data_IF_991029255696
#
_entry.id   IF_991029255696
#
_cell.length_a   1.000
_cell.length_b   1.000
_cell.length_c   1.000
_cell.angle_alpha   90.00
_cell.angle_beta   90.00
_cell.angle_gamma   90.00
#
_symmetry.space_group_name_H-M   'P 1'
#
loop_
_entity.id
_entity.type
_entity.pdbx_description
1 polymer ?
#
# COMPACT_ATOMS: atom_id res chain seq x y z
N UNK A 1 38.57 0.74 14.47
CA UNK A 1 37.27 0.62 15.53
C UNK A 1 36.70 1.93 15.99
N UNK A 2 35.31 1.85 15.22
CA UNK A 2 34.81 3.24 15.21
C UNK A 2 34.14 3.75 14.29
N UNK A 3 33.51 2.74 13.05
CA UNK A 3 32.65 3.43 12.15
C UNK A 3 31.41 2.01 12.14
N UNK A 4 31.59 0.74 13.01
CA UNK A 4 30.28 0.01 13.15
C UNK A 4 29.45 0.07 14.38
N UNK A 5 29.76 0.78 14.93
CA UNK A 5 28.82 1.45 16.09
C UNK A 5 27.71 2.43 15.72
N UNK A 6 28.43 3.43 14.86
CA UNK A 6 27.44 4.58 14.77
C UNK A 6 26.34 3.90 13.61
N UNK A 7 26.49 3.02 12.64
CA UNK A 7 25.32 2.60 11.89
C UNK A 7 24.10 1.77 12.59
N UNK A 8 25.11 1.04 13.19
CA UNK A 8 23.79 0.28 14.49
C UNK A 8 22.73 1.43 15.12
N UNK A 9 23.36 2.52 15.72
CA UNK A 9 22.64 3.47 16.38
C UNK A 9 22.02 4.25 15.91
N UNK A 10 22.31 4.67 14.43
CA UNK A 10 21.06 5.10 13.35
C UNK A 10 19.86 4.36 13.70
N UNK A 11 19.82 3.04 12.86
CA UNK A 11 18.75 2.21 13.60
C UNK A 11 18.10 1.97 14.18
N UNK A 12 18.63 2.48 15.32
CA UNK A 12 17.90 2.63 16.81
C UNK A 12 17.14 3.81 17.36
N UNK A 13 17.33 4.98 16.49
CA UNK A 13 16.75 6.42 16.42
C UNK A 13 15.40 6.31 15.89
N UNK A 14 14.70 5.84 15.33
CA UNK A 14 13.54 5.94 14.44
C UNK A 14 12.30 5.13 14.85
N UNK A 15 11.70 5.62 16.61
CA UNK A 15 11.72 4.62 16.95
C UNK A 15 9.68 4.32 16.57
N UNK A 16 9.27 5.27 15.71
CA UNK A 16 7.66 5.30 15.26
C UNK A 16 7.71 4.73 13.67
N UNK A 17 8.53 5.33 12.95
CA UNK A 17 8.21 5.94 11.27
C UNK A 17 8.24 4.30 10.91
N UNK A 18 9.58 3.14 11.12
CA UNK A 18 9.57 2.15 10.24
C UNK A 18 8.65 1.04 11.13
N UNK A 19 8.55 1.36 12.29
CA UNK A 19 7.34 0.13 13.03
C UNK A 19 5.83 0.59 12.12
N UNK A 20 5.18 1.50 11.75
CA UNK A 20 4.43 1.73 11.03
C UNK A 20 4.30 0.88 9.21
N UNK A 21 5.75 1.25 8.81
CA UNK A 21 5.84 0.53 7.60
C UNK A 21 6.22 -0.91 7.69
N UNK A 22 6.76 -1.37 9.14
CA UNK A 22 7.30 -2.69 9.33
C UNK A 22 5.20 -3.55 9.38
N UNK A 23 4.14 -2.97 10.18
CA UNK A 23 3.30 -3.21 10.24
C UNK A 23 2.30 -3.74 9.01
N UNK A 24 2.50 -2.45 8.44
CA UNK A 24 2.24 -2.47 7.04
C UNK A 24 2.14 -3.61 5.83
N UNK A 25 3.92 -4.00 6.21
CA UNK A 25 4.56 -4.66 5.08
C UNK A 25 4.21 -6.10 5.71
N UNK A 26 3.98 -6.60 7.00
CA UNK A 26 3.67 -7.58 7.41
C UNK A 26 1.95 -8.03 7.23
N UNK A 27 1.47 -7.18 7.44
CA UNK A 27 -0.46 -7.42 6.77
C UNK A 27 -0.25 -7.53 5.26
N UNK A 28 0.34 -7.08 4.50
CA UNK A 28 0.41 -7.06 3.09
C UNK A 28 1.23 -8.72 3.06
N UNK A 29 1.94 -8.45 3.22
CA UNK A 29 2.60 -10.40 3.14
C UNK A 29 1.45 -11.66 3.65
N UNK A 30 0.96 -11.15 5.05
CA UNK A 30 -0.12 -12.18 5.32
C UNK A 30 -1.04 -12.28 4.59
N UNK A 31 -1.54 -11.33 3.85
CA UNK A 31 -2.70 -11.40 2.67
C UNK A 31 -1.96 -12.06 1.29
N UNK A 32 -1.24 -11.76 1.16
CA UNK A 32 -0.69 -12.16 -0.01
C UNK A 32 -0.07 -13.93 -0.11
N UNK A 33 -0.44 -14.49 1.09
CA UNK A 33 -0.48 -15.99 1.37
C UNK A 33 -1.48 -16.71 1.81
N UNK A 34 -2.47 -15.80 1.84
CA UNK A 34 -4.03 -16.25 2.60
C UNK A 34 -5.10 -16.07 1.45
N UNK A 35 -5.06 -14.80 0.65
CA UNK A 35 -5.36 -14.70 -0.06
C UNK A 35 -5.79 -15.73 -1.36
N UNK A 36 -6.78 -15.71 -2.28
CA UNK A 36 -6.80 -16.16 -3.39
C UNK A 36 -6.37 -15.58 -4.65
N UNK A 37 -5.09 -16.16 -5.54
CA UNK A 37 -4.62 -15.82 -6.38
C UNK A 37 -4.67 -14.88 -6.95
N UNK A 38 -6.02 -14.85 -7.39
CA UNK A 38 -6.71 -13.91 -8.58
C UNK A 38 -6.28 -12.47 -7.91
N UNK A 39 -6.23 -12.41 -6.71
CA UNK A 39 -6.28 -10.97 -5.71
C UNK A 39 -4.68 -10.32 -6.28
N UNK A 40 -4.23 -9.69 -6.07
CA UNK A 40 -2.95 -8.75 -6.10
C UNK A 40 -2.64 -8.20 -4.83
N UNK A 41 -1.85 -7.91 -3.96
CA UNK A 41 -2.19 -7.37 -2.70
C UNK A 41 -0.89 -6.32 -2.87
N UNK A 42 -1.12 -5.19 -2.77
CA UNK A 42 0.21 -3.72 -2.75
C UNK A 42 -0.34 -3.05 -1.91
N UNK A 43 0.60 -1.84 -2.04
CA UNK A 43 0.00 -0.55 -1.49
C UNK A 43 -0.44 0.17 -2.81
N UNK A 44 -0.69 1.46 -2.53
CA UNK A 44 -2.00 1.68 -4.63
C UNK A 44 -2.16 2.96 -4.04
N UNK A 45 -3.18 3.51 -5.14
CA UNK A 45 -4.16 4.53 -5.52
C UNK A 45 -5.20 4.16 -6.10
N UNK A 46 -6.16 4.46 -6.04
CA UNK A 46 -7.44 4.46 -6.37
C UNK A 46 -7.90 5.84 -7.29
N UNK A 47 -8.10 5.78 -8.43
CA UNK A 47 -7.93 6.48 -9.06
C UNK A 47 -9.59 6.55 -10.12
N UNK A 48 -10.72 6.84 -10.53
CA UNK A 48 -11.86 6.76 -11.10
C UNK A 48 -11.24 7.72 -12.42
N UNK A 49 -10.09 7.83 -12.80
CA UNK A 49 -9.81 9.00 -14.31
C UNK A 49 -10.82 8.86 -15.26
N UNK A 50 -11.67 8.85 -15.53
CA UNK A 50 -12.52 8.92 -17.16
C UNK A 50 -12.25 10.29 -17.09
N UNK A 51 -11.69 10.55 -18.40
CA UNK A 51 -11.19 11.78 -19.01
C UNK A 51 -11.97 13.11 -19.17
N UNK A 52 -13.26 12.74 -18.61
CA UNK A 52 -14.62 14.46 -18.99
C UNK A 52 -14.47 14.68 -17.60
N UNK A 53 -14.73 14.12 -16.39
CA UNK A 53 -15.30 15.20 -15.47
C UNK A 53 -13.82 15.40 -14.37
N UNK A 54 -13.65 17.01 -14.84
CA UNK A 54 -12.79 18.09 -14.48
C UNK A 54 -13.02 18.43 -13.44
N UNK A 55 -14.33 17.80 -12.23
CA UNK A 55 -14.91 18.30 -11.11
C UNK A 55 -14.74 17.52 -9.89
N UNK A 56 -14.47 16.36 -9.79
CA UNK A 56 -14.58 15.41 -8.60
C UNK A 56 -13.49 15.23 -7.88
N UNK A 57 -13.24 15.87 -6.53
CA UNK A 57 -12.02 15.66 -5.66
C UNK A 57 -11.51 14.69 -5.62
N UNK A 58 -10.84 14.22 -6.63
CA UNK A 58 -9.72 12.75 -6.48
C UNK A 58 -9.47 12.43 -5.28
N UNK A 59 -9.96 11.39 -4.60
CA UNK A 59 -9.97 10.36 -4.05
C UNK A 59 -8.20 9.92 -4.24
N UNK A 60 -7.97 10.22 -4.94
CA UNK A 60 -6.29 9.43 -5.70
C UNK A 60 -5.29 10.41 -4.60
N UNK A 61 -5.38 11.30 -3.64
CA UNK A 61 -4.22 11.92 -3.32
C UNK A 61 -3.49 10.85 -2.03
N UNK A 62 -4.40 9.88 -1.39
CA UNK A 62 -3.99 9.10 -0.61
C UNK A 62 -3.18 8.22 -0.92
N UNK A 63 -2.16 7.64 -0.62
CA UNK A 63 -1.66 6.62 -0.68
C UNK A 63 -2.35 5.36 0.43
N UNK A 64 -2.83 4.20 -0.28
CA UNK A 64 -3.28 3.55 0.76
C UNK A 64 -2.09 2.46 1.00
N UNK A 65 -2.08 1.92 1.98
CA UNK A 65 -1.43 1.29 2.63
C UNK A 65 -1.02 -0.08 2.13
N UNK A 66 -2.72 -0.78 2.33
CA UNK A 66 -2.74 -2.04 1.86
C UNK A 66 -4.26 -2.04 0.84
N UNK A 67 -3.94 -2.49 -0.24
CA UNK A 67 -4.70 -2.33 -1.56
C UNK A 67 -5.01 -3.97 -2.27
N UNK A 68 -5.62 -4.80 -1.76
CA UNK A 68 -6.17 -6.18 -2.71
C UNK A 68 -6.94 -5.70 -3.88
N UNK A 69 -6.51 -5.59 -5.23
CA UNK A 69 -7.51 -5.86 -5.99
C UNK A 69 -7.40 -6.61 -6.75
N UNK A 70 -8.89 -6.88 -7.62
CA UNK A 70 -8.29 -8.41 -8.82
C UNK A 70 -7.92 -8.34 -9.85
N UNK A 71 -6.71 -8.80 -10.15
CA UNK A 71 -6.13 -9.09 -11.27
C UNK A 71 -6.05 -9.47 -12.63
N UNK A 72 -7.31 -11.13 -11.81
CA UNK A 72 -7.94 -11.35 -13.41
C UNK A 72 -8.63 -10.65 -14.17
N UNK A 73 -9.59 -9.87 -13.81
CA UNK A 73 -10.66 -9.14 -14.35
C UNK A 73 -10.48 -8.18 -15.23
N UNK A 74 -9.45 -7.61 -13.71
CA UNK A 74 -9.02 -6.11 -13.97
C UNK A 74 -7.90 -5.71 -14.35
N UNK A 75 -7.51 -4.97 -15.48
CA UNK A 75 -5.60 -4.57 -15.80
C UNK A 75 -5.56 -3.23 -14.65
N UNK A 76 -4.54 -2.80 -14.21
CA UNK A 76 -3.92 -2.00 -13.05
C UNK A 76 -3.56 -0.78 -14.45
N UNK A 77 -4.02 0.35 -13.98
CA UNK A 77 -3.82 1.73 -14.84
C UNK A 77 -1.80 1.43 -14.74
N UNK A 78 -1.69 1.37 -13.67
CA UNK A 78 -0.28 1.30 -13.20
C UNK A 78 0.43 0.20 -12.40
N UNK A 79 1.22 -0.78 -12.67
CA UNK A 79 1.75 -1.81 -11.82
C UNK A 79 2.88 -1.49 -11.61
N UNK A 80 3.51 -0.75 -11.11
CA UNK A 80 5.55 -1.37 -9.81
C UNK A 80 5.87 -2.32 -9.31
N UNK A 81 6.55 -2.17 -8.85
CA UNK A 81 7.06 -3.34 -8.07
C UNK A 81 6.45 -3.20 -6.81
N UNK A 82 6.25 -2.06 -5.56
CA UNK A 82 5.59 -1.72 -4.51
C UNK A 82 4.58 -1.37 -4.52
N UNK A 83 3.71 -1.06 -5.32
CA UNK A 83 2.62 -0.21 -5.37
C UNK A 83 1.72 -0.45 -7.12
N UNK A 84 0.19 -0.25 -6.81
CA UNK A 84 -0.45 -0.34 -7.92
C UNK A 84 -1.20 0.87 -8.04
N UNK A 85 -1.92 1.04 -9.24
CA UNK A 85 -2.70 2.38 -9.52
C UNK A 85 -3.66 1.74 -10.54
N UNK A 86 -5.04 1.44 -9.77
CA UNK A 86 -6.11 1.06 -10.27
C UNK A 86 -7.51 1.59 -10.11
N UNK A 87 -8.73 1.29 -11.03
CA UNK A 87 -9.76 1.86 -10.74
C UNK A 87 -10.62 1.19 -9.80
N UNK A 88 -11.86 2.24 -9.19
CA UNK A 88 -12.29 1.52 -8.34
C UNK A 88 -12.89 0.49 -7.95
N UNK A 89 -13.66 0.19 -9.56
CA UNK A 89 -14.07 -1.59 -9.59
C UNK A 89 -13.55 -2.55 -9.65
N UNK A 90 -11.96 -2.33 -9.56
CA UNK A 90 -10.98 -3.50 -9.40
C UNK A 90 -11.01 -3.46 -8.04
N UNK A 91 -11.07 -2.95 -7.43
CA UNK A 91 -10.74 -3.00 -5.82
C UNK A 91 -11.94 -4.02 -4.81
N UNK A 92 -11.45 -4.77 -4.58
CA UNK A 92 -11.65 -5.68 -3.60
C UNK A 92 -11.95 -5.30 -1.91
N UNK A 93 -10.36 -4.83 -1.75
CA UNK A 93 -10.55 -4.49 0.03
C UNK A 93 -9.19 -3.13 0.04
N UNK A 94 -9.83 -1.64 0.85
CA UNK A 94 -8.67 -0.82 0.93
C UNK A 94 -8.53 -1.34 2.37
N UNK A 95 -7.80 -1.41 3.00
CA UNK A 95 -7.05 -1.19 4.92
C UNK A 95 -6.11 -0.43 4.92
N UNK A 96 -6.42 0.31 6.07
CA UNK A 96 -5.61 1.60 6.68
C UNK A 96 -4.98 0.90 7.69
N UNK A 97 -3.74 1.11 8.57
CA UNK A 97 -2.70 0.68 9.32
C UNK A 97 -2.89 1.99 10.38
N UNK A 98 -3.19 1.65 11.54
CA UNK A 98 -3.22 2.28 12.73
C UNK A 98 -3.00 1.57 13.66
N UNK A 99 -1.85 1.94 14.33
CA UNK A 99 -1.18 1.45 15.82
C UNK A 99 -2.76 1.24 17.21
N UNK A 100 -3.26 2.16 17.05
CA UNK A 100 -4.40 1.81 17.38
C UNK A 100 -5.80 2.16 16.87
N UNK A 101 -7.01 1.70 17.67
CA UNK A 101 -8.43 1.80 16.94
C UNK A 101 -9.28 3.15 17.69
N UNK A 102 -8.69 4.57 18.09
CA UNK A 102 -8.99 5.49 18.23
C UNK A 102 -9.81 6.03 17.48
#
# INVERSE_FOLDING_TARGET
MGLEEESITMIRAAPHRDDGHYREASLREFLKQHLPSRFLVTSGFVTDHDREQDNQVDRSWRQIDCLAHDKQDFTPLLRADEFSIVRPESVAAIIEVKSSLE
#
